data_IF_733672949866
#
_entry.id   IF_733672949866
#
_cell.length_a   1.000
_cell.length_b   1.000
_cell.length_c   1.000
_cell.angle_alpha   90.00
_cell.angle_beta   90.00
_cell.angle_gamma   90.00
#
_symmetry.space_group_name_H-M   'P 1'
#
loop_
_entity.id
_entity.type
_entity.pdbx_description
1 polymer ?
#
# COMPACT_ATOMS: atom_id res chain seq x y z
N UNK A 1 -3.67 8.85 -2.97
CA UNK A 1 -2.41 8.65 -1.55
C UNK A 1 -2.87 7.28 -1.29
N UNK A 2 -1.87 6.17 -0.64
CA UNK A 2 -1.87 5.68 0.20
C UNK A 2 -2.04 5.44 1.63
N UNK A 3 -3.35 5.46 2.87
CA UNK A 3 -3.00 5.48 3.79
C UNK A 3 -3.62 4.15 5.02
N UNK A 4 -2.29 4.00 5.52
CA UNK A 4 -2.77 2.96 6.64
C UNK A 4 -3.66 3.36 7.49
N UNK A 5 -4.16 2.11 8.41
CA UNK A 5 -5.41 2.54 9.39
C UNK A 5 -4.86 3.50 10.70
N UNK A 6 -3.64 3.30 10.62
CA UNK A 6 -3.03 4.16 12.13
C UNK A 6 -3.34 5.84 11.68
N UNK A 7 -3.28 5.88 10.04
CA UNK A 7 -3.24 7.09 9.25
C UNK A 7 -4.61 8.18 10.04
N UNK A 8 -5.67 6.92 10.55
CA UNK A 8 -6.93 7.76 10.73
C UNK A 8 -6.65 7.88 12.01
N UNK A 9 -7.40 9.10 12.39
CA UNK A 9 -8.23 9.39 14.27
C UNK A 9 -8.66 8.47 14.35
N UNK A 10 -8.58 8.15 15.96
CA UNK A 10 -9.30 6.96 16.33
C UNK A 10 -10.65 6.90 15.98
N UNK A 11 -11.44 7.48 16.32
CA UNK A 11 -12.88 7.75 15.86
C UNK A 11 -13.41 7.23 14.44
N UNK A 12 -12.13 7.70 13.41
CA UNK A 12 -12.62 6.87 11.95
C UNK A 12 -11.85 5.61 11.89
N UNK A 13 -10.98 5.09 12.56
CA UNK A 13 -10.79 3.70 12.35
C UNK A 13 -11.35 2.89 12.37
N UNK A 14 -12.78 3.34 12.23
CA UNK A 14 -13.56 2.01 11.97
C UNK A 14 -13.34 1.64 10.47
N UNK A 15 -13.25 2.60 9.65
CA UNK A 15 -13.86 2.82 8.21
C UNK A 15 -12.37 1.44 7.21
N UNK A 16 -11.41 1.66 8.24
CA UNK A 16 -10.21 0.66 7.55
C UNK A 16 -9.87 -0.49 8.44
N UNK A 17 -10.19 -1.78 8.30
CA UNK A 17 -9.95 -2.44 8.75
C UNK A 17 -8.46 -2.75 8.93
N UNK A 18 -8.07 -4.11 9.80
CA UNK A 18 -6.61 -3.84 10.50
C UNK A 18 -5.61 -4.15 8.91
N UNK A 19 -6.49 -5.11 8.42
CA UNK A 19 -5.32 -5.90 7.36
C UNK A 19 -5.81 -4.99 6.28
N UNK A 20 -6.18 -3.99 6.01
CA UNK A 20 -6.60 -3.16 4.92
C UNK A 20 -5.42 -1.49 4.74
N UNK A 21 -5.51 -1.39 3.83
CA UNK A 21 -5.12 0.02 3.27
C UNK A 21 -6.12 0.86 3.03
N UNK A 22 -6.15 2.08 2.58
CA UNK A 22 -6.89 3.39 2.13
C UNK A 22 -6.12 3.59 1.03
N UNK A 23 -7.54 3.87 -0.47
CA UNK A 23 -6.83 4.17 -1.54
C UNK A 23 -7.44 5.28 -1.57
N UNK A 24 -6.93 6.68 -1.35
CA UNK A 24 -7.42 8.10 -1.92
C UNK A 24 -7.46 8.73 -2.82
N UNK A 25 -8.29 9.24 -3.41
CA UNK A 25 -8.13 10.07 -4.66
C UNK A 25 -8.67 11.42 -4.44
N UNK A 26 -7.94 12.28 -4.46
CA UNK A 26 -8.91 13.69 -4.48
C UNK A 26 -9.44 14.28 -5.61
N UNK A 27 -10.55 15.05 -5.79
CA UNK A 27 -10.28 16.01 -7.18
C UNK A 27 -9.25 16.70 -7.26
N UNK A 28 -9.26 16.54 -8.94
CA UNK A 28 -10.03 16.47 -10.15
C UNK A 28 -9.06 14.64 -10.07
N UNK A 29 -8.72 14.15 -9.83
CA UNK A 29 -8.30 12.72 -9.99
C UNK A 29 -9.24 11.35 -9.84
N UNK A 30 -10.69 11.88 -9.49
CA UNK A 30 -11.73 11.44 -9.08
C UNK A 30 -12.66 12.95 -9.61
N UNK A 31 -14.18 12.30 -9.70
CA UNK A 31 -15.51 13.77 -9.49
C UNK A 31 -15.80 14.33 -8.35
N UNK A 32 -14.97 13.53 -7.44
CA UNK A 32 -15.20 14.17 -5.83
C UNK A 32 -14.09 12.84 -4.82
N UNK A 33 -14.01 13.47 -4.16
CA UNK A 33 -12.90 12.92 -3.64
C UNK A 33 -13.27 11.58 -2.96
N UNK A 34 -13.11 10.64 -3.06
CA UNK A 34 -12.79 8.97 -3.05
C UNK A 34 -12.02 8.08 -2.57
N UNK A 35 -12.68 7.35 -1.50
CA UNK A 35 -11.71 6.52 -0.78
C UNK A 35 -11.89 5.13 -1.26
N UNK A 36 -11.37 4.33 -1.34
CA UNK A 36 -11.10 2.67 -1.51
C UNK A 36 -10.35 2.30 -0.41
N UNK A 37 -11.37 0.78 0.05
CA UNK A 37 -10.33 0.01 0.84
C UNK A 37 -9.95 -1.31 0.25
N UNK A 38 -8.70 -1.37 0.40
CA UNK A 38 -8.19 -3.03 0.04
C UNK A 38 -7.07 -3.85 1.18
N UNK A 39 -7.67 -5.12 1.18
CA UNK A 39 -6.94 -6.29 1.67
C UNK A 39 -5.39 -6.31 1.48
N UNK A 40 -4.26 -6.80 2.33
CA UNK A 40 -2.85 -6.51 2.14
C UNK A 40 -2.53 -7.61 0.99
N UNK A 41 -3.39 -8.63 1.64
CA UNK A 41 -3.18 -9.93 0.27
C UNK A 41 -3.28 -9.47 -0.72
N UNK A 42 -5.03 -8.74 -1.12
CA UNK A 42 -5.05 -8.21 -2.56
C UNK A 42 -3.95 -6.74 -3.35
N UNK A 43 -3.46 -6.27 -2.27
CA UNK A 43 -2.68 -4.93 -2.53
C UNK A 43 -1.20 -4.99 -2.92
N UNK A 44 -0.44 -6.22 -1.95
CA UNK A 44 0.68 -6.56 -2.11
C UNK A 44 1.22 -7.08 -3.54
N UNK A 45 0.18 -7.53 -4.62
CA UNK A 45 0.86 -8.34 -5.70
C UNK A 45 1.03 -6.83 -6.22
N UNK A 46 0.11 -5.34 -6.17
CA UNK A 46 0.76 -4.50 -6.77
C UNK A 46 2.01 -3.76 -6.69
N UNK A 47 2.32 -3.80 -5.29
CA UNK A 47 3.64 -3.56 -4.55
C UNK A 47 4.61 -4.30 -5.20
N UNK A 48 4.68 -5.31 -5.05
CA UNK A 48 5.27 -6.35 -5.51
C UNK A 48 5.54 -5.64 -7.33
N UNK A 49 4.42 -5.66 -7.78
CA UNK A 49 5.13 -5.59 -9.54
C UNK A 49 5.58 -4.22 -9.70
N UNK A 50 5.28 -3.34 -9.07
CA UNK A 50 6.07 -2.09 -8.90
C UNK A 50 7.44 -2.00 -8.30
N UNK A 51 7.78 -2.76 -7.44
CA UNK A 51 9.05 -3.21 -6.84
C UNK A 51 10.20 -3.68 -8.63
N UNK A 52 9.19 -4.69 -8.66
CA UNK A 52 10.14 -5.64 -10.00
C UNK A 52 10.38 -3.95 -11.27
N UNK A 53 9.11 -3.60 -11.26
CA UNK A 53 9.53 -2.10 -12.27
C UNK A 53 10.60 -1.11 -12.05
N UNK A 54 10.84 -1.14 -10.60
CA UNK A 54 11.97 0.11 -10.08
C UNK A 54 13.05 -0.68 -9.67
N UNK A 55 12.98 -2.56 -9.47
CA UNK A 55 14.34 -2.50 -9.70
C UNK A 55 15.13 -3.07 -11.23
N UNK A 56 14.41 -2.97 -12.21
CA UNK A 56 14.75 -3.29 -13.70
C UNK A 56 15.32 -2.01 -13.85
N UNK A 57 14.82 -0.61 -13.28
CA UNK A 57 15.04 0.83 -13.79
C UNK A 57 16.48 1.06 -12.61
N UNK A 58 16.53 0.65 -11.77
CA UNK A 58 17.48 0.43 -10.64
C UNK A 58 18.18 -0.92 -10.32
N UNK A 59 18.90 -1.32 -10.84
CA UNK A 59 19.39 -2.65 -10.64
C UNK A 59 20.83 -3.05 -8.96
N UNK A 60 20.72 -1.67 -8.64
CA UNK A 60 22.02 -1.32 -7.65
C UNK A 60 21.01 -1.24 -6.29
N UNK A 61 20.12 -1.33 -6.54
CA UNK A 61 18.94 -1.69 -5.35
C UNK A 61 17.67 -2.52 -4.99
N UNK A 62 18.27 -3.28 -5.93
CA UNK A 62 17.48 -4.89 -5.52
C UNK A 62 17.79 -5.61 -4.40
N UNK A 63 19.02 -5.88 -4.19
CA UNK A 63 19.33 -6.32 -2.63
C UNK A 63 18.28 -5.68 -1.84
N UNK A 64 18.67 -4.25 -1.64
CA UNK A 64 17.42 -3.40 -0.61
C UNK A 64 16.02 -3.53 -0.72
N UNK A 65 15.54 -3.53 -1.90
CA UNK A 65 14.44 -3.15 -2.52
C UNK A 65 13.02 -5.14 -2.26
N UNK A 66 14.62 -5.76 -2.32
CA UNK A 66 13.85 -7.32 -1.95
C UNK A 66 13.93 -7.72 -0.37
N UNK A 67 14.89 -7.05 0.54
CA UNK A 67 14.76 -7.22 1.60
C UNK A 67 13.33 -6.76 2.22
N UNK A 68 12.93 -5.32 1.62
CA UNK A 68 12.22 -4.49 2.14
C UNK A 68 10.95 -5.01 1.67
N UNK A 69 10.21 -6.20 0.76
CA UNK A 69 9.67 -6.54 0.33
C UNK A 69 9.47 -7.57 1.04
N UNK A 70 10.37 -8.41 1.70
CA UNK A 70 10.25 -9.74 2.45
C UNK A 70 9.59 -8.68 3.74
N UNK A 71 10.36 -8.06 4.43
CA UNK A 71 9.61 -7.17 5.76
C UNK A 71 8.07 -7.11 5.57
N UNK A 72 7.73 -5.68 4.76
CA UNK A 72 6.32 -6.06 4.20
C UNK A 72 5.32 -7.05 4.29
N UNK A 73 6.11 -8.47 3.79
CA UNK A 73 5.45 -9.69 3.82
C UNK A 73 5.13 -10.21 4.44
N UNK A 74 6.61 -10.36 5.36
CA UNK A 74 6.42 -10.87 6.85
C UNK A 74 5.11 -10.07 8.02
N UNK A 75 5.33 -8.61 7.70
CA UNK A 75 4.73 -8.02 8.82
C UNK A 75 3.12 -7.99 8.63
N UNK A 76 2.82 -8.35 7.26
CA UNK A 76 1.30 -8.26 6.67
C UNK A 76 0.82 -9.74 6.89
N UNK A 77 1.68 -10.67 7.44
CA UNK A 77 1.35 -11.71 7.59
C UNK A 77 0.81 -12.49 6.65
N UNK A 78 1.38 -12.35 4.86
CA UNK A 78 1.05 -12.76 3.82
C UNK A 78 2.20 -13.91 2.89
#
# INVERSE_FOLDING_TARGET
MILFRQSFDEWERFRCQENEVALVMYYPAAEEDTIGYMDFKEFYPYVYKRAQEYISSHPKRKEEVTRLLKEIKESWGI
#
